data_IF_554720493950
#
_entry.id   IF_554720493950
#
_cell.length_a   1.000
_cell.length_b   1.000
_cell.length_c   1.000
_cell.angle_alpha   90.00
_cell.angle_beta   90.00
_cell.angle_gamma   90.00
#
_symmetry.space_group_name_H-M   'P 1'
#
loop_
_entity.id
_entity.type
_entity.pdbx_description
1 polymer ?
#
# COMPACT_ATOMS: atom_id res chain seq x y z
N UNK A 1 15.72 23.69 -20.89
CA UNK A 1 15.05 23.93 -19.73
C UNK A 1 14.37 22.87 -18.70
N UNK A 2 14.33 22.95 -17.46
CA UNK A 2 14.10 22.26 -16.69
C UNK A 2 12.61 22.46 -16.22
N UNK A 3 11.50 21.66 -16.86
CA UNK A 3 10.02 21.66 -16.59
C UNK A 3 9.76 22.15 -15.29
N UNK A 4 9.51 23.56 -15.04
CA UNK A 4 8.40 23.55 -13.50
C UNK A 4 8.26 22.46 -13.52
N UNK A 5 7.88 21.50 -12.00
CA UNK A 5 7.16 20.86 -11.46
C UNK A 5 5.87 20.80 -11.52
N UNK A 6 4.91 20.78 -12.31
CA UNK A 6 3.16 21.39 -12.38
C UNK A 6 2.65 20.69 -11.40
N UNK A 7 2.57 22.06 -10.66
CA UNK A 7 1.78 22.04 -9.17
C UNK A 7 0.65 21.30 -9.07
N UNK A 8 -0.26 21.10 -10.31
CA UNK A 8 -1.16 20.86 -10.38
C UNK A 8 -2.05 19.06 -10.13
N UNK A 9 -0.57 18.38 -10.19
CA UNK A 9 -1.03 17.12 -10.25
C UNK A 9 -0.30 16.62 -8.96
N UNK A 10 -0.73 17.59 -7.24
CA UNK A 10 -0.28 16.95 -6.30
C UNK A 10 -1.53 17.79 -5.50
N UNK A 11 -2.10 18.40 -6.22
CA UNK A 11 -3.77 18.69 -5.23
C UNK A 11 -4.39 17.73 -5.43
N UNK A 12 -4.86 16.97 -4.65
CA UNK A 12 -6.26 15.83 -4.95
C UNK A 12 -7.53 16.72 -4.74
N UNK A 13 -7.98 16.26 -5.69
CA UNK A 13 -9.64 17.09 -6.06
C UNK A 13 -10.51 16.25 -5.02
N UNK A 14 -11.88 17.16 -4.36
CA UNK A 14 -12.43 15.92 -3.59
C UNK A 14 -13.03 15.12 -4.52
N UNK A 15 -13.36 15.23 -4.87
CA UNK A 15 -13.41 13.65 -6.59
C UNK A 15 -13.12 12.48 -5.98
N UNK A 16 -11.66 13.08 -6.39
CA UNK A 16 -10.41 11.61 -6.40
C UNK A 16 -10.82 11.03 -4.98
N UNK A 17 -10.97 11.99 -3.93
CA UNK A 17 -10.63 11.44 -2.68
C UNK A 17 -11.90 10.71 -1.94
N UNK A 18 -13.30 11.44 -2.54
CA UNK A 18 -14.16 10.37 -2.31
C UNK A 18 -14.11 9.23 -2.89
N UNK A 19 -13.56 8.86 -4.10
CA UNK A 19 -13.58 7.46 -4.51
C UNK A 19 -12.55 6.66 -4.81
N UNK A 20 -11.44 7.34 -3.89
CA UNK A 20 -10.55 6.39 -3.46
C UNK A 20 -11.24 6.10 -1.80
N UNK A 21 -11.77 6.90 -1.29
CA UNK A 21 -12.72 6.39 0.00
C UNK A 21 -13.85 5.36 -0.26
N UNK A 22 -14.66 5.49 -1.09
CA UNK A 22 -15.34 4.83 -1.62
C UNK A 22 -14.95 3.10 -1.96
N UNK A 23 -13.12 3.33 -2.99
CA UNK A 23 -12.73 1.91 -2.85
C UNK A 23 -12.10 1.23 -1.91
N UNK A 24 -11.85 2.27 -0.63
CA UNK A 24 -11.53 1.69 0.41
C UNK A 24 -12.36 0.78 1.07
N UNK A 25 -13.90 1.15 1.20
CA UNK A 25 -14.89 0.82 1.49
C UNK A 25 -15.14 -0.73 1.02
N UNK A 26 -15.09 -0.95 -0.56
CA UNK A 26 -15.29 -1.44 -1.70
C UNK A 26 -14.44 -2.58 -1.18
N UNK A 27 -13.14 -2.27 -1.38
CA UNK A 27 -11.86 -3.11 -0.74
C UNK A 27 -11.88 -3.96 0.39
N UNK A 28 -12.65 -3.50 1.17
CA UNK A 28 -12.84 -3.98 2.32
C UNK A 28 -13.79 -5.00 2.86
N UNK A 29 -15.18 -4.28 1.72
CA UNK A 29 -16.43 -5.09 2.17
C UNK A 29 -15.94 -6.48 1.32
N UNK A 30 -15.33 -6.25 0.32
CA UNK A 30 -15.14 -7.56 -0.90
C UNK A 30 -14.47 -8.54 -0.11
N UNK A 31 -13.29 -7.81 0.88
CA UNK A 31 -12.66 -9.44 1.32
C UNK A 31 -13.64 -9.91 2.50
N UNK A 32 -14.05 -8.89 3.45
CA UNK A 32 -14.99 -9.27 4.37
C UNK A 32 -16.37 -10.60 3.66
N UNK A 33 -16.77 -10.09 2.55
CA UNK A 33 -17.47 -11.12 2.24
C UNK A 33 -16.67 -12.14 1.47
N UNK A 34 -15.45 -12.24 0.83
CA UNK A 34 -14.45 -13.68 0.53
C UNK A 34 -14.51 -14.40 2.25
N UNK A 35 -14.23 -14.07 2.95
CA UNK A 35 -14.51 -14.33 3.98
C UNK A 35 -15.50 -15.13 4.88
N UNK A 36 -16.24 -14.60 5.17
CA UNK A 36 -17.22 -14.61 5.51
C UNK A 36 -18.71 -15.79 5.00
N UNK A 37 -18.52 -15.33 3.82
CA UNK A 37 -19.74 -15.78 2.58
C UNK A 37 -19.19 -16.68 1.93
N UNK A 38 -18.07 -16.88 1.85
CA UNK A 38 -17.83 -17.86 0.38
C UNK A 38 -16.79 -18.48 1.11
N UNK A 39 -16.22 -18.24 2.25
CA UNK A 39 -15.53 -18.96 3.22
C UNK A 39 -16.19 -19.61 4.34
N UNK A 40 -17.14 -19.36 4.66
CA UNK A 40 -17.97 -19.77 5.64
C UNK A 40 -17.44 -19.46 7.11
N UNK A 41 -17.14 -18.28 7.57
CA UNK A 41 -16.07 -18.03 8.61
C UNK A 41 -17.30 -17.07 8.98
N UNK A 42 -16.81 -17.28 11.02
CA UNK A 42 -17.64 -16.60 12.10
C UNK A 42 -17.21 -15.57 11.67
N UNK A 43 -18.02 -14.04 11.49
CA UNK A 43 -17.68 -12.61 11.69
C UNK A 43 -17.07 -12.36 12.92
N UNK A 44 -15.33 -12.14 12.88
CA UNK A 44 -14.92 -12.02 14.37
C UNK A 44 -13.63 -10.51 14.13
N UNK A 45 -13.29 -10.19 15.15
CA UNK A 45 -12.63 -9.15 15.03
C UNK A 45 -11.07 -9.95 14.58
N UNK A 46 -10.49 -10.97 14.58
CA UNK A 46 -9.50 -11.39 13.79
C UNK A 46 -9.43 -11.04 11.80
N UNK A 47 -10.96 -11.45 11.76
CA UNK A 47 -11.24 -11.52 10.57
C UNK A 47 -11.32 -10.47 9.78
N UNK A 48 -11.88 -9.29 10.86
CA UNK A 48 -12.26 -7.90 10.36
C UNK A 48 -10.38 -7.17 10.21
N UNK A 49 -9.31 -7.64 11.10
CA UNK A 49 -7.94 -7.53 11.56
C UNK A 49 -7.43 -8.03 9.70
N UNK A 50 -7.53 -8.99 9.38
CA UNK A 50 -6.37 -9.20 8.16
C UNK A 50 -7.51 -8.86 6.61
N UNK A 51 -8.79 -8.80 7.05
CA UNK A 51 -9.20 -7.22 5.86
C UNK A 51 -8.58 -6.18 5.74
N UNK A 52 -8.72 -5.79 6.94
CA UNK A 52 -7.55 -4.37 7.00
C UNK A 52 -6.30 -4.40 6.32
N UNK A 53 -5.66 -5.85 6.77
CA UNK A 53 -4.12 -6.01 6.26
C UNK A 53 -4.12 -6.04 4.95
N UNK A 54 -4.77 -7.20 4.12
CA UNK A 54 -5.08 -7.30 2.90
C UNK A 54 -5.17 -6.01 2.13
N UNK A 55 -6.92 -5.17 2.51
CA UNK A 55 -6.80 -4.51 2.02
C UNK A 55 -5.99 -2.82 1.81
N UNK A 56 -5.15 -3.01 2.99
CA UNK A 56 -3.96 -1.73 3.12
C UNK A 56 -3.19 -2.34 1.89
N UNK A 57 -2.53 -3.55 1.74
CA UNK A 57 -2.00 -4.00 0.67
C UNK A 57 -2.38 -3.65 -0.65
N UNK A 58 -3.68 -3.75 -1.49
CA UNK A 58 -4.42 -3.52 -2.25
C UNK A 58 -4.20 -1.99 -2.79
N UNK A 59 -4.61 -1.20 -1.86
CA UNK A 59 -4.84 0.54 -1.47
C UNK A 59 -3.17 0.85 -1.70
N UNK A 60 -2.52 0.84 -1.04
CA UNK A 60 -0.73 1.23 -1.13
C UNK A 60 -0.41 0.73 -2.36
N UNK A 61 -0.67 -0.68 -2.98
CA UNK A 61 -0.29 -1.03 -4.26
C UNK A 61 -0.93 -1.06 -5.04
N UNK A 62 -1.99 -0.11 -5.18
CA UNK A 62 -2.92 0.73 -6.19
C UNK A 62 -2.14 2.13 -6.62
N UNK A 63 -2.13 2.70 -4.99
CA UNK A 63 -1.46 3.97 -5.27
C UNK A 63 0.19 3.99 -5.73
N UNK A 64 0.89 3.04 -5.64
CA UNK A 64 2.48 2.82 -6.40
C UNK A 64 1.70 2.24 -7.79
N UNK A 65 1.25 1.53 -7.97
CA UNK A 65 0.69 1.15 -9.33
C UNK A 65 0.74 1.94 -10.41
N UNK A 66 0.07 2.64 -10.02
CA UNK A 66 -0.78 4.09 -11.33
C UNK A 66 0.70 5.07 -11.86
N UNK A 67 1.62 5.19 -11.05
CA UNK A 67 2.79 5.60 -11.47
C UNK A 67 3.42 4.74 -12.86
N UNK A 68 3.65 3.88 -12.65
CA UNK A 68 3.86 2.77 -13.39
C UNK A 68 3.14 2.56 -14.79
N UNK A 69 2.20 2.30 -14.77
CA UNK A 69 1.12 2.54 -15.50
C UNK A 69 1.30 3.70 -16.42
N UNK A 70 0.86 4.61 -15.78
CA UNK A 70 1.04 5.80 -16.53
C UNK A 70 2.04 6.56 -17.29
N UNK A 71 3.57 5.73 -17.58
CA UNK A 71 4.58 5.39 -18.11
C UNK A 71 4.56 4.64 -19.11
N UNK A 72 3.67 4.02 -19.21
CA UNK A 72 3.49 2.63 -20.13
C UNK A 72 2.72 3.29 -21.11
N UNK A 73 1.26 3.62 -20.62
CA UNK A 73 -0.06 4.05 -20.95
C UNK A 73 -0.18 5.80 -20.63
N UNK A 74 0.49 6.79 -20.95
CA UNK A 74 0.05 8.28 -20.73
C UNK A 74 -1.23 8.56 -20.40
N UNK A 75 -1.64 8.68 -21.51
CA UNK A 75 -3.02 9.38 -22.02
C UNK A 75 -4.38 8.58 -21.31
N UNK A 76 -4.35 7.45 -20.65
CA UNK A 76 -5.15 6.63 -19.68
C UNK A 76 -4.73 6.68 -18.11
N UNK A 77 -3.64 6.57 -18.01
CA UNK A 77 -3.25 6.94 -16.46
C UNK A 77 -2.51 8.44 -16.20
N UNK A 78 -2.59 9.00 -16.95
CA UNK A 78 -2.01 9.95 -16.18
C UNK A 78 -3.08 11.06 -15.81
N UNK A 79 -4.41 11.31 -16.02
CA UNK A 79 -5.35 11.89 -15.25
C UNK A 79 -5.98 10.93 -13.92
N UNK A 80 -4.91 9.93 -13.82
CA UNK A 80 -5.28 9.25 -12.40
C UNK A 80 -4.27 9.23 -11.31
N UNK A 81 -3.25 9.91 -11.79
CA UNK A 81 -2.66 10.11 -11.04
C UNK A 81 -3.13 11.00 -9.64
N UNK A 82 -3.79 11.42 -9.69
CA UNK A 82 -4.78 12.10 -8.97
C UNK A 82 -4.95 11.21 -7.40
N UNK A 83 -5.45 10.13 -7.69
CA UNK A 83 -6.06 8.79 -6.72
C UNK A 83 -4.66 8.59 -5.72
N UNK A 84 -3.40 8.95 -6.69
CA UNK A 84 -2.14 8.19 -5.51
C UNK A 84 -2.36 8.54 -4.65
N UNK A 85 -2.50 9.63 -4.08
CA UNK A 85 -2.25 10.46 -2.64
C UNK A 85 -3.14 9.72 -2.21
N UNK A 86 -4.29 9.95 -1.78
CA UNK A 86 -5.70 9.08 -1.12
C UNK A 86 -5.39 7.95 -1.29
N UNK A 87 -5.39 7.15 -2.21
CA UNK A 87 -5.48 5.34 -2.17
C UNK A 87 -4.00 5.18 -1.41
N UNK A 88 -2.56 5.45 -1.05
CA UNK A 88 -1.79 5.78 -0.28
C UNK A 88 -2.28 6.13 1.27
N UNK A 89 -2.98 7.14 1.32
CA UNK A 89 -3.42 7.15 2.74
C UNK A 89 -4.32 6.36 3.65
N UNK A 90 -4.83 5.96 2.86
CA UNK A 90 -6.50 5.08 2.87
C UNK A 90 -5.92 4.04 3.28
N UNK A 91 -4.80 3.59 2.44
CA UNK A 91 -4.22 1.80 2.83
C UNK A 91 -3.29 1.93 3.59
N UNK A 92 -2.82 3.67 4.28
CA UNK A 92 -1.99 3.80 5.55
C UNK A 92 -2.48 3.34 7.22
N UNK A 93 -3.86 4.13 7.00
CA UNK A 93 -4.74 3.82 7.63
C UNK A 93 -5.48 2.22 7.93
N UNK A 94 -5.72 1.67 7.06
CA UNK A 94 -6.11 0.28 6.96
C UNK A 94 -4.66 -0.72 7.75
N UNK A 95 -4.02 -0.02 7.23
CA UNK A 95 -1.97 -0.90 8.25
C UNK A 95 -2.15 -0.18 9.25
N UNK A 96 -2.19 0.67 10.10
CA UNK A 96 -2.90 1.48 11.40
C UNK A 96 -3.77 0.73 12.02
N UNK A 97 -4.94 0.53 11.59
CA UNK A 97 -5.83 -0.38 12.00
C UNK A 97 -5.75 -1.76 12.68
N UNK A 98 -4.95 -2.22 11.31
CA UNK A 98 -4.48 -3.57 10.71
C UNK A 98 -3.39 -3.89 12.57
N UNK A 99 -2.60 -2.85 12.60
CA UNK A 99 -1.35 -3.15 14.01
C UNK A 99 -2.29 -3.04 15.17
N UNK A 100 -3.10 -1.92 15.56
CA UNK A 100 -3.77 -1.74 16.61
C UNK A 100 -4.71 -2.96 17.00
N UNK A 101 -5.62 -3.47 15.87
CA UNK A 101 -6.09 -4.92 16.05
C UNK A 101 -5.16 -5.66 16.50
N UNK A 102 -3.90 -5.93 15.64
CA UNK A 102 -3.14 -7.13 16.05
C UNK A 102 -2.44 -7.48 17.74
N UNK A 103 -2.34 -5.94 17.83
CA UNK A 103 -1.48 -5.36 19.67
C UNK A 103 -2.95 -5.87 20.45
N UNK A 104 -4.64 -6.01 19.82
CA UNK A 104 -5.23 -5.94 20.66
C UNK A 104 -5.94 -7.75 20.96
N UNK A 105 -5.79 -8.22 19.60
CA UNK A 105 -6.26 -9.75 19.99
C UNK A 105 -5.69 -10.84 19.21
N UNK A 106 -3.88 -10.66 19.24
CA UNK A 106 -3.08 -11.43 19.27
C UNK A 106 -1.88 -11.70 20.45
N UNK A 107 -2.04 -13.00 21.48
CA UNK A 107 -1.47 -13.27 22.33
C UNK A 107 0.21 -12.91 21.91
N UNK A 108 1.08 -12.00 23.00
CA UNK A 108 2.23 -11.47 23.02
C UNK A 108 3.15 -12.68 22.78
N UNK A 109 3.22 -14.21 23.25
CA UNK A 109 4.31 -15.01 22.48
C UNK A 109 3.86 -15.44 21.27
N UNK A 110 2.75 -15.04 21.00
CA UNK A 110 2.51 -15.64 19.08
C UNK A 110 3.43 -14.38 18.22
N UNK A 111 2.81 -12.76 19.00
CA UNK A 111 3.66 -12.18 18.31
C UNK A 111 5.43 -12.51 18.42
N UNK A 112 5.95 -12.92 20.10
CA UNK A 112 7.25 -13.02 20.09
C UNK A 112 7.68 -14.52 18.25
N UNK A 113 6.48 -14.99 18.48
CA UNK A 113 7.42 -16.58 18.02
C UNK A 113 7.16 -16.18 16.45
N UNK A 114 6.79 -15.13 15.75
CA UNK A 114 6.47 -14.19 14.50
C UNK A 114 7.73 -13.28 14.40
N UNK A 115 8.55 -13.59 15.53
CA UNK A 115 9.77 -12.14 15.14
C UNK A 115 10.40 -11.38 13.99
N UNK A 116 10.73 -12.60 12.90
CA UNK A 116 11.16 -11.71 11.68
C UNK A 116 9.88 -11.05 11.16
N UNK A 117 8.75 -11.51 10.68
CA UNK A 117 7.70 -10.96 10.89
C UNK A 117 7.44 -9.79 11.12
N UNK A 118 7.26 -9.66 12.12
CA UNK A 118 7.37 -8.45 12.95
C UNK A 118 7.98 -7.64 12.78
N UNK A 119 9.14 -7.66 12.40
CA UNK A 119 10.36 -6.86 11.98
C UNK A 119 10.57 -6.07 11.10
N UNK A 120 9.99 -7.09 9.53
CA UNK A 120 9.84 -6.34 8.48
C UNK A 120 7.98 -5.33 8.77
N UNK A 121 7.43 -5.93 9.44
CA UNK A 121 6.29 -5.14 9.48
C UNK A 121 6.66 -3.38 10.23
N UNK A 122 7.53 -3.70 11.37
CA UNK A 122 7.96 -2.44 12.08
C UNK A 122 8.59 -1.82 11.05
N UNK A 123 9.22 -1.82 10.50
CA UNK A 123 10.19 -1.29 9.69
C UNK A 123 9.44 -0.56 8.75
N UNK A 124 8.70 -1.60 7.81
CA UNK A 124 7.43 -0.60 7.12
C UNK A 124 6.70 0.08 7.27
N UNK A 125 5.67 0.15 8.38
CA UNK A 125 5.05 1.15 9.12
C UNK A 125 6.21 2.30 9.23
N UNK A 126 7.05 2.10 9.93
CA UNK A 126 8.20 3.27 10.38
C UNK A 126 8.62 4.20 8.60
N UNK A 127 8.87 3.21 7.85
CA UNK A 127 8.56 3.93 6.56
C UNK A 127 7.58 4.71 5.60
N UNK A 128 6.37 4.50 6.02
CA UNK A 128 5.07 4.42 5.48
C UNK A 128 4.24 5.62 6.53
N UNK A 129 4.61 5.86 7.46
CA UNK A 129 4.17 6.87 8.34
C UNK A 129 5.20 8.25 7.93
N UNK A 130 6.80 8.08 7.60
CA UNK A 130 7.24 8.70 7.22
C UNK A 130 6.97 9.40 5.89
N UNK A 131 6.32 8.36 5.20
CA UNK A 131 5.75 8.78 3.42
C UNK A 131 4.47 9.90 3.69
N UNK A 132 3.92 8.88 4.86
CA UNK A 132 2.14 9.98 4.72
C UNK A 132 2.44 10.84 5.16
N UNK A 133 3.38 10.86 6.41
CA UNK A 133 3.28 12.81 7.24
C UNK A 133 4.18 13.31 6.14
N UNK A 134 4.65 13.44 5.07
CA UNK A 134 5.30 13.84 4.01
C UNK A 134 4.66 14.04 2.71
N UNK A 135 3.30 13.46 2.71
CA UNK A 135 2.42 13.79 1.68
C UNK A 135 1.77 15.37 1.38
N UNK A 136 2.01 15.87 2.49
CA UNK A 136 1.35 17.03 2.35
C UNK A 136 1.81 18.49 1.51
N UNK A 137 1.38 19.49 0.53
CA UNK A 137 2.15 20.31 -0.26
C UNK A 137 3.08 20.89 0.71
N UNK A 138 2.58 21.26 1.95
CA UNK A 138 3.32 21.87 2.22
C UNK A 138 5.03 21.22 2.65
N UNK A 139 5.11 20.22 2.60
CA UNK A 139 6.18 19.26 2.61
C UNK A 139 7.06 19.22 1.34
N UNK A 140 6.31 19.53 0.47
CA UNK A 140 7.16 19.68 -1.34
C UNK A 140 7.89 21.17 -1.04
N UNK A 141 7.07 22.22 -0.28
CA UNK A 141 7.32 23.64 -0.08
C UNK A 141 8.57 23.80 0.52
N UNK A 142 8.74 22.70 1.57
CA UNK A 142 9.34 23.00 2.81
C UNK A 142 10.98 22.18 2.07
N UNK A 143 10.69 21.01 1.80
CA UNK A 143 11.75 20.15 0.92
C UNK A 143 12.46 20.37 0.28
N UNK A 144 11.98 20.66 -0.74
CA UNK A 144 12.25 21.10 -1.95
C UNK A 144 11.30 19.65 -2.90
N UNK A 145 11.20 20.00 -4.43
CA UNK A 145 10.54 18.29 -5.15
C UNK A 145 11.59 17.05 -4.94
N UNK A 146 12.47 17.68 -5.22
CA UNK A 146 13.78 16.40 -5.76
C UNK A 146 13.74 16.07 -4.49
N UNK A 147 13.95 16.43 -2.98
CA UNK A 147 14.02 15.42 -1.63
C UNK A 147 12.66 14.75 -1.30
N UNK A 148 11.67 15.91 -1.72
CA UNK A 148 10.65 14.93 -1.34
C UNK A 148 10.30 13.86 -2.45
N UNK A 149 10.57 13.91 -3.41
CA UNK A 149 10.20 12.90 -4.27
C UNK A 149 11.34 11.48 -3.77
N UNK A 150 12.29 11.19 -3.26
CA UNK A 150 13.37 10.94 -2.86
C UNK A 150 12.24 9.98 -1.53
N UNK A 151 12.12 10.81 -0.75
CA UNK A 151 11.21 10.51 0.29
C UNK A 151 10.07 9.63 0.19
N UNK A 152 8.94 9.87 -0.99
CA UNK A 152 8.19 9.13 -1.56
C UNK A 152 8.31 7.81 -2.25
N UNK A 153 9.42 7.59 -2.62
CA UNK A 153 9.98 6.97 -3.75
C UNK A 153 10.61 5.96 -2.44
N UNK A 154 10.67 6.08 -0.93
CA UNK A 154 11.41 5.08 -0.21
C UNK A 154 10.04 4.01 0.04
N UNK A 155 8.90 4.52 -0.32
CA UNK A 155 7.83 3.54 0.34
C UNK A 155 7.63 2.06 -0.96
N UNK A 156 8.35 2.08 -1.78
CA UNK A 156 8.51 1.17 -2.46
C UNK A 156 9.14 0.08 -1.61
N UNK A 157 10.42 0.51 -1.08
CA UNK A 157 11.11 -0.56 -0.20
C UNK A 157 9.68 -0.73 0.99
N UNK A 158 9.32 0.08 1.61
CA UNK A 158 8.28 -0.38 2.72
C UNK A 158 7.19 -1.64 1.95
N UNK A 159 6.77 -1.41 0.80
CA UNK A 159 6.07 -2.47 0.30
C UNK A 159 6.83 -3.22 -0.20
N UNK A 160 7.82 -3.92 -0.35
CA UNK A 160 8.41 -4.93 -0.12
C UNK A 160 8.59 -5.86 1.33
N UNK A 161 8.91 -4.72 2.38
CA UNK A 161 9.56 -5.16 3.57
C UNK A 161 7.96 -5.52 3.97
N UNK A 162 6.55 -5.09 3.34
CA UNK A 162 5.09 -5.66 3.64
C UNK A 162 5.17 -7.10 2.85
N UNK A 163 5.35 -7.30 1.64
CA UNK A 163 5.56 -8.59 1.01
C UNK A 163 6.52 -9.88 2.28
N UNK A 164 7.35 -9.51 2.44
CA UNK A 164 8.59 -10.32 3.20
C UNK A 164 7.68 -10.22 4.62
N UNK A 165 7.29 -9.27 5.05
CA UNK A 165 6.32 -9.48 6.21
C UNK A 165 5.25 -10.98 6.22
N UNK A 166 4.25 -10.89 4.96
CA UNK A 166 3.47 -11.73 4.87
C UNK A 166 4.06 -13.09 4.39
N UNK A 167 5.13 -13.23 3.65
CA UNK A 167 5.78 -14.47 3.42
C UNK A 167 6.53 -15.32 4.15
N UNK A 168 6.89 -14.45 5.54
CA UNK A 168 7.71 -15.23 6.66
C UNK A 168 6.24 -15.60 7.86
N UNK A 169 5.62 -14.94 7.51
CA UNK A 169 4.06 -14.66 8.39
C UNK A 169 3.92 -16.41 8.78
N UNK A 170 3.77 -16.42 9.53
CA UNK A 170 3.20 -18.39 10.06
C UNK A 170 3.97 -19.05 9.45
N UNK A 171 5.08 -19.33 9.71
CA UNK A 171 5.92 -20.00 8.80
C UNK A 171 5.59 -20.48 7.10
N UNK A 172 5.14 -19.24 6.67
CA UNK A 172 4.52 -18.98 5.25
C UNK A 172 3.13 -19.58 4.83
N UNK A 173 2.70 -19.79 6.14
CA UNK A 173 1.24 -20.46 5.87
C UNK A 173 0.21 -19.46 5.20
N UNK A 174 0.26 -18.14 4.57
CA UNK A 174 0.15 -17.24 3.85
C UNK A 174 0.18 -17.38 2.38
N UNK A 175 1.05 -17.70 2.28
CA UNK A 175 1.46 -17.94 0.83
C UNK A 175 0.95 -19.52 0.34
N UNK A 176 -0.13 -20.07 1.31
CA UNK A 176 -0.89 -21.36 1.04
C UNK A 176 -2.07 -21.23 0.62
N UNK A 177 -2.55 -19.92 0.90
CA UNK A 177 -3.71 -18.96 0.67
C UNK A 177 -4.12 -18.75 -0.37
N UNK A 178 -4.94 -19.12 -0.87
CA UNK A 178 -5.32 -18.04 -2.47
C UNK A 178 -5.28 -16.88 -2.31
N UNK A 179 -6.23 -16.29 -1.37
CA UNK A 179 -6.61 -14.76 -1.04
C UNK A 179 -4.58 -14.23 -0.67
N UNK A 180 -3.90 -14.90 -0.15
CA UNK A 180 -2.64 -14.80 -0.06
C UNK A 180 -1.97 -14.95 -1.28
N UNK A 181 -2.05 -15.64 -1.92
CA UNK A 181 -1.53 -15.96 -3.41
C UNK A 181 -1.82 -14.59 -4.05
N UNK A 182 -3.16 -14.08 -4.09
CA UNK A 182 -4.02 -13.10 -5.22
C UNK A 182 -3.05 -11.75 -4.96
N UNK A 183 -3.24 -11.88 -3.24
CA UNK A 183 -2.20 -10.29 -2.71
C UNK A 183 -0.79 -9.72 -3.01
N UNK A 184 -0.14 -11.81 -2.51
CA UNK A 184 1.37 -11.37 -3.09
C UNK A 184 1.58 -11.05 -4.61
N UNK A 185 0.57 -11.86 -5.47
CA UNK A 185 0.04 -11.91 -6.76
C UNK A 185 0.60 -10.35 -7.22
N UNK A 186 -0.29 -9.64 -6.65
CA UNK A 186 -0.71 -8.36 -6.92
C UNK A 186 0.59 -7.44 -6.25
N UNK A 187 0.90 -7.35 -5.31
CA UNK A 187 2.09 -6.68 -5.12
C UNK A 187 3.59 -6.80 -5.54
N UNK A 188 3.49 -8.47 -6.02
CA UNK A 188 4.85 -8.71 -7.07
C UNK A 188 4.43 -7.75 -8.46
N UNK A 189 3.54 -7.78 -8.56
CA UNK A 189 2.98 -7.37 -10.08
C UNK A 189 3.29 -5.86 -9.98
N UNK A 190 2.82 -5.13 -8.92
CA UNK A 190 2.98 -3.72 -8.72
C UNK A 190 4.82 -3.07 -8.75
N UNK A 191 6.07 -4.29 -7.93
CA UNK A 191 6.90 -4.18 -7.89
C UNK A 191 7.73 -4.59 -9.15
N UNK A 192 7.28 -4.93 -10.03
CA UNK A 192 7.50 -5.28 -10.97
C UNK A 192 7.81 -4.57 -12.36
N UNK A 193 6.35 -3.78 -11.99
CA UNK A 193 5.71 -2.74 -13.24
C UNK A 193 6.83 -1.90 -13.14
N UNK A 194 7.17 -1.70 -11.60
CA UNK A 194 8.31 -0.42 -11.42
C UNK A 194 9.76 -0.85 -11.68
N UNK A 195 9.94 -1.91 -11.82
CA UNK A 195 11.56 -2.14 -12.16
C UNK A 195 11.50 -2.27 -13.43
N UNK A 196 10.30 -2.66 -14.41
CA UNK A 196 10.47 -2.55 -15.63
C UNK A 196 10.72 -1.12 -16.25
N UNK A 197 9.72 -0.14 -15.40
CA UNK A 197 9.96 1.78 -15.65
C UNK A 197 11.67 1.97 -15.74
N UNK A 198 11.93 1.44 -14.41
CA UNK A 198 13.36 1.30 -14.54
C UNK A 198 14.65 0.83 -15.38
N UNK A 199 14.28 -0.21 -15.74
CA UNK A 199 14.92 -0.90 -16.90
C UNK A 199 14.62 0.14 -18.01
N UNK A 200 13.79 -0.12 -18.26
CA UNK A 200 13.38 0.64 -19.85
C UNK A 200 14.15 2.66 -19.90
N UNK A 201 13.78 3.27 -18.68
CA UNK A 201 14.29 4.08 -18.29
C UNK A 201 15.89 4.44 -18.89
N UNK A 202 17.07 3.63 -18.76
CA UNK A 202 17.82 3.68 -18.35
C UNK A 202 18.62 3.00 -19.87
N UNK A 203 17.90 2.79 -20.95
CA UNK A 203 18.14 2.22 -22.17
C UNK A 203 17.95 3.68 -22.98
N UNK A 204 17.69 5.07 -22.34
CA UNK A 204 17.44 5.81 -23.13
C UNK A 204 18.01 6.94 -22.95
#
# INVERSE_FOLDING_TARGET
MPKKPQKHHYITSERANKISFLSAVIVFFSIMFYFVVLRGQPFDLAFANRAFAIGAVFLIGASYFLGPLARFAWNTFSPKLEYRKPLGLYGFYFAIIHILLSLLIVPGETLGSNGLSLFFGMIAILIFTLVASTSMTKSIEAHGFDRWQKIQRTGYLAFLLVILHFVVLGNGSFINRQLGQLTLAFAALVLLARLLVLAFKKSR
#
